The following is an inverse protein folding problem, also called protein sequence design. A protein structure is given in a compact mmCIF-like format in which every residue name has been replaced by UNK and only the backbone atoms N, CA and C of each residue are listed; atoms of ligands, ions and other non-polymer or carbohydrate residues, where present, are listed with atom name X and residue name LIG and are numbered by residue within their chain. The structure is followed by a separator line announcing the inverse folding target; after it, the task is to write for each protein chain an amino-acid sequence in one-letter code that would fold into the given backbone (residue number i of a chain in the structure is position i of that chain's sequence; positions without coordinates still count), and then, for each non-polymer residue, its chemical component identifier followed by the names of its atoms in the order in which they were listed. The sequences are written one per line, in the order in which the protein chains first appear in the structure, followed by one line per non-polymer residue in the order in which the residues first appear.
data_IF_954115355858
#
_entry.id   IF_954115355858
#
_cell.length_a   1.000
_cell.length_b   1.000
_cell.length_c   1.000
_cell.angle_alpha   90.00
_cell.angle_beta   90.00
_cell.angle_gamma   90.00
#
_symmetry.space_group_name_H-M   'P 1'
#
loop_
_entity.id
_entity.type
_entity.pdbx_description
1 polymer ?
#
# COMPACT_ATOMS: atom_id res chain seq x y z
N UNK A 1 43.06 7.14 45.90
CA UNK A 1 42.88 7.20 45.05
C UNK A 1 41.62 6.91 44.95
N UNK A 2 40.52 7.50 44.56
CA UNK A 2 39.19 6.93 43.28
C UNK A 2 39.66 5.80 42.25
N UNK A 3 38.97 4.47 42.15
CA UNK A 3 39.48 4.42 41.03
C UNK A 3 38.45 4.90 39.81
N UNK A 4 39.14 4.71 38.86
CA UNK A 4 38.35 5.31 37.17
C UNK A 4 37.27 4.02 36.79
N UNK A 5 36.21 4.54 36.69
CA UNK A 5 35.31 3.64 36.37
C UNK A 5 36.35 2.97 34.79
N UNK A 6 36.10 1.55 35.06
CA UNK A 6 36.35 0.58 33.96
C UNK A 6 35.58 1.12 32.41
N UNK A 7 35.82 1.56 31.28
CA UNK A 7 35.54 2.00 30.05
C UNK A 7 34.72 0.73 29.83
N UNK A 8 33.78 0.66 29.31
CA UNK A 8 33.06 -0.83 29.24
C UNK A 8 33.28 -0.49 27.49
N UNK A 9 34.15 -1.32 27.55
CA UNK A 9 33.88 -1.74 25.76
C UNK A 9 33.02 -2.65 25.30
N UNK A 10 32.10 -1.70 24.75
CA UNK A 10 30.84 -2.92 23.92
C UNK A 10 31.82 -3.68 22.82
N UNK A 11 31.78 -4.92 22.91
CA UNK A 11 31.99 -6.32 21.74
C UNK A 11 31.38 -6.02 20.50
N UNK A 12 31.95 -6.38 19.56
CA UNK A 12 31.19 -6.54 18.03
C UNK A 12 30.03 -6.42 18.44
N UNK A 13 30.35 -7.82 19.16
CA UNK A 13 28.55 -8.84 19.38
C UNK A 13 27.66 -8.02 19.55
N UNK A 14 27.52 -6.83 20.68
CA UNK A 14 26.50 -6.06 21.21
C UNK A 14 26.91 -5.16 20.67
N UNK A 15 27.41 -4.39 19.89
CA UNK A 15 27.32 -3.55 19.07
C UNK A 15 26.28 -3.93 17.48
N UNK A 16 26.63 -5.35 17.24
CA UNK A 16 25.69 -5.61 16.03
C UNK A 16 24.57 -6.15 16.99
N UNK A 17 24.14 -6.05 18.22
CA UNK A 17 22.79 -6.67 18.81
C UNK A 17 21.91 -4.95 18.43
N UNK A 18 22.93 -4.25 19.04
CA UNK A 18 21.66 -2.46 19.22
C UNK A 18 21.81 -2.26 17.36
N UNK A 19 22.22 -2.18 16.39
CA UNK A 19 21.96 -1.81 15.00
C UNK A 19 21.04 -2.72 14.66
N UNK A 20 20.95 -4.28 14.86
CA UNK A 20 20.01 -4.80 14.74
C UNK A 20 18.44 -4.86 15.49
N UNK A 21 18.28 -4.00 16.12
CA UNK A 21 17.61 -3.64 17.42
C UNK A 21 17.21 -2.49 16.88
N UNK A 22 18.02 -1.62 16.37
CA UNK A 22 17.67 -0.26 15.62
C UNK A 22 17.22 -0.28 14.22
N UNK A 23 17.50 -1.00 13.45
CA UNK A 23 17.06 -1.50 12.05
C UNK A 23 15.47 -2.51 11.91
N UNK A 24 15.38 -2.97 13.32
CA UNK A 24 14.32 -3.58 13.64
C UNK A 24 12.94 -2.46 13.53
N UNK A 25 13.41 -1.30 14.18
CA UNK A 25 12.36 -0.10 14.51
C UNK A 25 11.77 -0.04 13.81
N UNK A 26 12.75 0.01 12.43
CA UNK A 26 12.20 0.75 10.82
C UNK A 26 11.17 0.15 10.50
N UNK A 27 11.10 -1.24 10.40
CA UNK A 27 10.48 -2.20 10.21
C UNK A 27 9.07 -1.90 10.70
N UNK A 28 8.82 -1.78 12.22
CA UNK A 28 8.12 -1.58 12.91
C UNK A 28 6.98 -0.18 13.08
N UNK A 29 7.62 0.75 13.22
CA UNK A 29 7.10 2.17 12.58
C UNK A 29 7.08 2.11 10.89
N UNK A 30 6.29 3.33 11.15
CA UNK A 30 5.96 3.91 9.80
C UNK A 30 6.51 5.50 9.94
N UNK A 31 7.46 5.59 8.90
CA UNK A 31 8.41 7.21 9.09
C UNK A 31 6.76 7.74 8.07
N UNK A 32 6.62 9.20 8.80
CA UNK A 32 5.74 9.78 7.50
C UNK A 32 6.03 11.04 7.50
N UNK A 33 7.57 11.57 7.59
CA UNK A 33 8.10 12.45 7.32
C UNK A 33 8.04 12.84 5.64
N UNK A 34 7.96 13.69 5.64
CA UNK A 34 8.02 14.10 3.74
C UNK A 34 9.03 14.92 3.68
N UNK A 35 9.87 14.22 2.96
CA UNK A 35 11.21 14.16 1.92
C UNK A 35 10.45 14.92 0.14
N UNK A 36 11.08 16.20 0.58
CA UNK A 36 11.21 16.73 -0.62
C UNK A 36 12.36 16.97 -1.95
N UNK A 37 12.30 16.06 -2.54
CA UNK A 37 14.03 15.33 -3.40
C UNK A 37 14.00 16.38 -4.51
N UNK A 38 12.98 16.33 -5.00
CA UNK A 38 12.59 16.64 -6.79
C UNK A 38 12.98 18.50 -6.45
N UNK A 39 13.24 19.08 -7.68
CA UNK A 39 13.22 20.43 -7.52
C UNK A 39 12.42 20.87 -8.52
N UNK A 40 11.56 21.89 -8.76
CA UNK A 40 10.65 22.19 -9.86
C UNK A 40 11.86 23.37 -10.68
N UNK A 41 12.52 22.92 -11.53
CA UNK A 41 13.10 24.33 -11.90
C UNK A 41 12.14 25.57 -13.10
N UNK A 42 11.07 24.61 -13.51
CA UNK A 42 10.31 25.83 -14.24
C UNK A 42 8.86 24.77 -14.64
N UNK A 43 7.81 25.69 -14.77
CA UNK A 43 6.32 25.25 -14.78
C UNK A 43 5.78 25.99 -15.56
N UNK A 44 5.55 25.41 -17.14
CA UNK A 44 5.08 26.59 -18.28
C UNK A 44 4.50 25.84 -19.42
N UNK A 45 3.39 26.37 -19.84
CA UNK A 45 3.18 25.68 -21.25
C UNK A 45 2.25 24.50 -21.29
N UNK A 46 1.60 23.65 -20.10
CA UNK A 46 1.58 22.97 -19.43
C UNK A 46 2.78 21.39 -18.73
N UNK A 47 3.19 21.83 -18.70
CA UNK A 47 4.99 21.00 -18.31
C UNK A 47 5.39 21.54 -17.46
N UNK A 48 5.82 20.44 -16.40
CA UNK A 48 6.96 20.86 -15.48
C UNK A 48 8.66 20.34 -15.68
N UNK A 49 9.53 21.25 -15.64
CA UNK A 49 10.72 21.05 -16.18
C UNK A 49 11.28 20.45 -14.32
N UNK A 50 12.06 19.28 -13.92
CA UNK A 50 12.41 18.42 -12.86
C UNK A 50 13.90 18.07 -13.17
N UNK A 51 14.34 18.56 -12.00
CA UNK A 51 15.76 17.13 -11.64
C UNK A 51 15.53 16.01 -12.11
N UNK A 52 16.73 15.53 -12.75
CA UNK A 52 16.55 14.09 -13.13
C UNK A 52 16.81 13.02 -11.91
N UNK A 53 15.91 12.07 -11.51
CA UNK A 53 15.96 10.86 -10.51
C UNK A 53 14.85 9.88 -11.12
N UNK A 54 15.26 8.92 -10.06
CA UNK A 54 14.62 7.49 -10.51
C UNK A 54 13.20 7.39 -10.93
N UNK A 55 12.50 8.44 -10.24
CA UNK A 55 10.96 8.72 -10.58
C UNK A 55 10.48 9.71 -11.40
N UNK A 56 11.26 10.80 -11.48
CA UNK A 56 11.28 11.83 -12.46
C UNK A 56 11.45 11.39 -13.61
N UNK A 57 11.96 10.49 -14.22
CA UNK A 57 12.11 9.73 -15.84
C UNK A 57 11.35 8.64 -15.84
N UNK A 58 10.72 8.13 -15.17
CA UNK A 58 9.87 7.02 -15.45
C UNK A 58 8.89 7.32 -16.16
N UNK A 59 8.52 6.65 -17.15
CA UNK A 59 7.55 7.14 -18.36
C UNK A 59 6.13 6.24 -17.81
N UNK A 60 5.58 6.79 -16.89
CA UNK A 60 4.83 5.82 -16.25
C UNK A 60 3.35 7.33 -15.66
N UNK A 61 2.28 7.42 -15.20
CA UNK A 61 1.29 8.50 -14.86
C UNK A 61 2.01 8.21 -13.07
N UNK A 62 2.06 9.72 -13.16
CA UNK A 62 2.66 10.09 -11.44
C UNK A 62 1.55 10.84 -10.93
N UNK A 63 1.82 11.46 -9.84
CA UNK A 63 1.54 12.65 -9.39
C UNK A 63 3.17 13.44 -8.79
N UNK A 64 2.89 15.03 -8.31
CA UNK A 64 3.96 15.46 -8.27
C UNK A 64 3.51 16.75 -7.35
N UNK A 65 3.70 16.72 -5.85
CA UNK A 65 3.67 17.44 -4.84
C UNK A 65 4.53 18.38 -4.29
N UNK A 66 3.82 19.49 -4.38
CA UNK A 66 5.06 21.11 -3.76
C UNK A 66 3.84 21.49 -2.56
N UNK A 67 4.52 22.45 -1.94
CA UNK A 67 4.00 23.38 -1.09
C UNK A 67 2.84 24.27 -1.30
N UNK A 68 1.74 23.83 -1.42
CA UNK A 68 0.67 24.29 -1.61
C UNK A 68 -0.17 23.89 -3.11
N UNK A 69 0.58 22.93 -3.78
CA UNK A 69 0.10 22.64 -5.06
C UNK A 69 0.45 21.04 -5.35
N UNK A 70 -0.53 20.51 -6.15
CA UNK A 70 0.22 19.22 -6.99
C UNK A 70 -0.42 19.08 -8.25
N UNK A 71 0.24 18.16 -9.47
CA UNK A 71 -0.07 18.30 -10.62
C UNK A 71 0.49 16.56 -10.72
N UNK A 72 -0.52 16.09 -11.74
CA UNK A 72 -1.36 14.98 -12.52
C UNK A 72 0.06 15.14 -13.52
N UNK A 73 0.57 13.73 -13.28
CA UNK A 73 1.86 13.93 -14.69
C UNK A 73 1.30 12.82 -15.18
N UNK A 74 1.38 12.40 -17.21
CA UNK A 74 1.07 12.01 -18.00
C UNK A 74 2.29 11.04 -18.18
N UNK A 75 2.61 9.68 -18.74
CA UNK A 75 3.33 9.26 -18.79
C UNK A 75 4.88 9.37 -20.14
N UNK A 76 4.06 10.86 -20.65
CA UNK A 76 4.89 11.43 -21.52
C UNK A 76 6.45 12.06 -21.02
N UNK A 77 7.47 11.41 -21.00
CA UNK A 77 8.82 12.29 -20.06
C UNK A 77 9.96 12.24 -21.61
N UNK A 78 10.23 13.64 -21.17
CA UNK A 78 11.21 13.95 -22.12
C UNK A 78 12.91 14.44 -21.20
N UNK A 79 13.98 14.05 -21.82
CA UNK A 79 15.30 14.47 -21.25
C UNK A 79 15.93 15.69 -22.13
N UNK A 80 16.63 16.80 -21.24
CA UNK A 80 17.29 17.92 -22.02
C UNK A 80 18.00 18.38 -21.44
N UNK A 81 19.78 18.62 -21.56
CA UNK A 81 20.34 19.32 -20.75
C UNK A 81 20.72 18.94 -18.81
N UNK A 82 20.12 17.61 -18.91
CA UNK A 82 20.20 16.83 -17.00
C UNK A 82 18.70 17.20 -16.37
N UNK A 83 17.65 17.87 -17.28
CA UNK A 83 17.03 17.91 -16.61
C UNK A 83 15.50 17.25 -17.32
N UNK A 84 14.22 17.26 -16.88
CA UNK A 84 13.29 16.02 -16.64
C UNK A 84 12.24 16.95 -17.27
N UNK A 85 11.52 16.93 -18.76
CA UNK A 85 10.43 17.30 -18.75
C UNK A 85 9.11 16.31 -18.86
N UNK A 86 8.12 16.99 -18.16
CA UNK A 86 6.76 16.40 -17.66
C UNK A 86 5.55 16.57 -17.85
N UNK A 87 5.09 15.99 -19.04
CA UNK A 87 3.51 16.64 -19.17
C UNK A 87 2.89 16.62 -18.18
N UNK A 88 2.00 18.25 -17.97
CA UNK A 88 0.68 18.39 -16.62
C UNK A 88 0.01 17.43 -17.44
N UNK A 89 -1.05 16.65 -16.76
CA UNK A 89 -2.23 15.73 -17.35
C UNK A 89 -3.74 17.47 -16.39
N UNK A 90 -3.57 17.26 -15.30
CA UNK A 90 -3.92 18.39 -14.44
C UNK A 90 -2.94 19.13 -13.36
N UNK A 91 -3.39 19.93 -13.13
CA UNK A 91 -3.10 21.01 -12.05
C UNK A 91 -4.22 21.43 -11.44
N UNK A 92 -3.56 20.88 -9.83
CA UNK A 92 -4.43 21.50 -8.62
C UNK A 92 -3.69 22.46 -7.80
N UNK A 93 -4.45 23.43 -6.75
CA UNK A 93 -3.93 24.70 -6.09
C UNK A 93 -3.17 25.47 -6.92
N UNK A 94 -2.02 26.01 -6.48
CA UNK A 94 -1.35 27.17 -6.66
C UNK A 94 -0.12 26.54 -7.58
N UNK A 95 0.19 27.21 -8.99
CA UNK A 95 1.60 27.25 -9.41
C UNK A 95 2.52 26.78 -8.58
N UNK A 96 3.91 26.19 -9.03
CA UNK A 96 5.22 26.15 -8.40
C UNK A 96 5.91 27.62 -8.96
N UNK A 97 6.28 27.63 -7.81
CA UNK A 97 7.35 28.97 -8.23
C UNK A 97 8.79 27.91 -8.74
N UNK A 98 9.99 28.81 -9.78
CA UNK A 98 11.26 28.13 -9.73
C UNK A 98 11.92 27.70 -8.81
N UNK A 99 11.96 26.57 -9.01
CA UNK A 99 12.97 26.62 -7.35
C UNK A 99 11.74 25.85 -6.53
N UNK A 100 10.95 25.37 -6.27
CA UNK A 100 10.25 24.76 -5.70
C UNK A 100 10.53 23.66 -5.54
N UNK A 101 10.59 23.38 -4.29
CA UNK A 101 10.95 21.58 -3.58
C UNK A 101 9.78 20.92 -4.01
N UNK A 102 9.89 19.38 -4.16
CA UNK A 102 8.54 18.34 -4.58
C UNK A 102 8.90 17.15 -4.47
N UNK A 103 8.14 16.35 -4.41
CA UNK A 103 8.22 15.13 -4.33
C UNK A 103 7.05 14.28 -5.79
N UNK A 104 8.00 13.38 -5.77
CA UNK A 104 6.86 12.41 -6.97
C UNK A 104 6.01 11.52 -5.66
N UNK A 105 4.58 11.27 -6.09
CA UNK A 105 4.02 10.35 -5.69
C UNK A 105 2.77 8.96 -6.92
N UNK A 106 3.90 8.01 -6.46
CA UNK A 106 3.10 7.08 -7.40
C UNK A 106 1.21 6.71 -6.98
N UNK A 107 0.77 7.12 -5.97
CA UNK A 107 -0.78 7.69 -5.82
C UNK A 107 -1.58 8.43 -6.68
N UNK A 108 -0.55 9.55 -7.28
CA UNK A 108 -1.15 10.33 -8.06
C UNK A 108 -2.26 11.53 -7.75
N UNK A 109 -2.91 11.32 -7.02
CA UNK A 109 -4.06 12.30 -6.92
C UNK A 109 -3.82 12.75 -5.30
N UNK A 110 -4.52 13.91 -5.35
CA UNK A 110 -4.09 15.19 -3.86
C UNK A 110 -4.80 14.24 -2.41
N UNK A 111 -6.25 14.78 -2.84
CA UNK A 111 -6.74 14.84 -1.21
C UNK A 111 -8.08 13.62 -0.96
N UNK A 112 -8.97 13.55 -1.79
CA UNK A 112 -10.29 13.17 -1.36
C UNK A 112 -11.06 12.73 -2.88
N UNK A 113 -11.52 12.03 -2.90
CA UNK A 113 -12.82 11.63 -3.93
C UNK A 113 -13.16 12.49 -4.73
N UNK A 114 -14.05 13.75 -3.86
CA UNK A 114 -14.58 14.67 -4.64
C UNK A 114 -13.60 15.49 -5.65
N UNK A 115 -12.48 16.10 -5.04
CA UNK A 115 -11.42 16.87 -5.41
C UNK A 115 -10.96 15.81 -6.20
N UNK A 116 -10.12 14.75 -6.26
CA UNK A 116 -9.62 13.46 -7.42
C UNK A 116 -10.69 13.66 -8.40
N UNK A 117 -11.92 13.16 -8.39
CA UNK A 117 -12.76 12.92 -9.59
C UNK A 117 -13.62 13.43 -9.62
N UNK A 118 -14.35 14.36 -8.95
CA UNK A 118 -15.71 15.09 -8.35
C UNK A 118 -16.77 13.84 -7.99
N UNK A 119 -15.93 12.86 -7.37
CA UNK A 119 -16.86 11.47 -7.02
C UNK A 119 -17.31 12.27 -5.48
N UNK A 120 -18.83 12.25 -5.71
CA UNK A 120 -19.34 12.18 -4.00
C UNK A 120 -19.39 11.09 -2.97
N UNK A 121 -19.00 11.44 -1.96
CA UNK A 121 -18.62 10.62 -1.23
C UNK A 121 -19.33 10.54 0.23
N UNK A 122 -19.34 9.93 1.11
CA UNK A 122 -19.96 9.51 2.95
C UNK A 122 -18.58 10.24 3.24
N UNK A 123 -18.29 10.81 4.76
CA UNK A 123 -17.31 9.99 5.27
C UNK A 123 -17.70 9.91 6.66
N UNK A 124 -17.90 8.51 7.12
CA UNK A 124 -18.13 7.61 7.96
C UNK A 124 -17.53 7.33 8.91
N UNK A 125 -17.60 6.66 10.29
CA UNK A 125 -16.90 6.34 11.32
C UNK A 125 -16.78 4.79 11.41
N UNK A 126 -15.93 4.12 11.38
CA UNK A 126 -15.78 2.54 11.90
C UNK A 126 -15.48 2.29 13.36
N UNK A 127 -16.43 1.80 13.93
CA UNK A 127 -15.74 1.61 15.70
C UNK A 127 -14.90 0.64 15.63
N UNK A 128 -13.53 0.44 16.78
CA UNK A 128 -13.03 -0.09 16.61
C UNK A 128 -12.43 -0.04 18.02
N UNK A 129 -11.62 -1.66 18.53
CA UNK A 129 -11.16 -1.65 19.81
C UNK A 129 -10.04 -0.40 20.56
N UNK A 130 -9.34 0.01 19.57
CA UNK A 130 -8.57 1.25 19.67
C UNK A 130 -9.20 2.45 19.76
N UNK A 131 -10.44 2.50 19.08
CA UNK A 131 -11.04 4.11 18.87
C UNK A 131 -12.03 3.92 17.08
N UNK A 132 -12.32 5.35 17.02
CA UNK A 132 -13.17 4.73 15.90
C UNK A 132 -12.02 5.63 14.32
N UNK A 133 -12.11 4.77 13.72
CA UNK A 133 -11.76 4.79 12.28
C UNK A 133 -12.44 5.53 10.84
N UNK A 134 -11.78 6.72 10.33
CA UNK A 134 -12.68 7.33 9.38
C UNK A 134 -12.49 6.73 8.09
N UNK A 135 -13.62 6.76 7.35
CA UNK A 135 -13.35 5.76 5.48
C UNK A 135 -14.39 6.71 4.80
N UNK A 136 -13.93 6.42 3.67
CA UNK A 136 -15.29 7.21 2.50
C UNK A 136 -15.63 6.33 1.88
N UNK A 137 -17.42 6.56 2.04
CA UNK A 137 -17.91 5.67 1.89
C UNK A 137 -18.63 6.42 0.38
N UNK A 138 -18.53 5.78 -0.64
CA UNK A 138 -18.80 5.68 -1.84
C UNK A 138 -19.55 5.08 -2.67
N UNK A 139 -20.89 5.52 -2.88
CA UNK A 139 -21.83 4.91 -3.65
C UNK A 139 -22.64 5.39 -4.61
N UNK A 140 -22.53 4.10 -5.69
CA UNK A 140 -22.89 4.14 -7.16
C UNK A 140 -24.64 4.98 -6.86
N UNK A 141 -24.95 4.69 -8.72
CA UNK A 141 -26.38 5.20 -8.80
C UNK A 141 -26.97 3.43 -8.71
N UNK A 142 -27.99 3.55 -7.87
CA UNK A 142 -28.92 2.29 -7.00
C UNK A 142 -28.30 1.87 -5.81
N UNK A 143 -28.49 0.93 -5.55
CA UNK A 143 -28.49 0.21 -3.97
C UNK A 143 -27.77 -1.21 -4.64
N UNK A 144 -26.47 -1.31 -5.05
CA UNK A 144 -25.69 -2.98 -4.93
C UNK A 144 -25.84 -3.49 -3.75
N UNK A 145 -25.99 -4.86 -3.80
CA UNK A 145 -25.34 -5.65 -3.37
C UNK A 145 -24.35 -6.04 -2.65
N UNK A 146 -23.45 -5.80 -3.62
CA UNK A 146 -21.39 -6.07 -3.46
C UNK A 146 -21.14 -5.16 -3.39
N UNK A 147 -20.35 -5.02 -1.86
CA UNK A 147 -19.69 -4.12 -1.77
C UNK A 147 -18.10 -4.39 -2.26
N UNK A 148 -17.17 -3.30 -2.25
CA UNK A 148 -15.85 -3.44 -2.02
C UNK A 148 -15.11 -2.83 -1.17
N UNK A 149 -14.22 -3.21 -0.09
CA UNK A 149 -13.44 -3.17 0.73
C UNK A 149 -11.84 -2.59 0.38
N UNK A 150 -11.34 -1.46 -0.02
CA UNK A 150 -10.49 -1.05 -0.21
C UNK A 150 -9.03 -0.73 1.04
N UNK A 151 -8.32 -1.43 1.03
CA UNK A 151 -7.21 -1.16 1.82
C UNK A 151 -5.82 -0.74 1.47
N UNK A 152 -5.30 0.27 2.02
CA UNK A 152 -4.49 0.45 1.62
C UNK A 152 -2.84 0.08 2.06
N UNK A 153 -1.51 0.47 1.63
CA UNK A 153 -0.28 -0.31 1.83
C UNK A 153 0.20 0.13 2.89
N UNK A 154 1.45 -0.40 3.49
CA UNK A 154 1.89 0.36 4.47
C UNK A 154 2.70 1.87 4.13
N UNK A 155 1.96 2.07 4.74
CA UNK A 155 2.77 4.20 4.99
C UNK A 155 2.06 4.93 4.11
N UNK A 156 1.07 4.19 3.26
CA UNK A 156 0.37 4.71 2.39
C UNK A 156 -0.90 5.06 3.12
N UNK A 157 -2.16 5.83 2.59
CA UNK A 157 -3.07 6.29 3.11
C UNK A 157 -4.56 6.00 2.34
N UNK A 158 -5.61 6.07 3.19
CA UNK A 158 -6.94 5.97 1.56
C UNK A 158 -6.81 6.95 0.30
N UNK A 159 -5.79 7.76 0.11
CA UNK A 159 -5.47 8.43 -1.35
C UNK A 159 -4.69 7.21 -2.51
N UNK A 160 -4.57 5.74 -1.13
CA UNK A 160 -4.21 5.16 -2.91
C UNK A 160 -5.20 4.39 -3.58
N UNK A 161 -6.51 4.09 -3.16
CA UNK A 161 -7.64 3.62 -3.69
C UNK A 161 -7.81 4.64 -5.00
N UNK A 162 -7.77 6.52 -5.18
CA UNK A 162 -7.96 7.01 -5.73
C UNK A 162 -7.91 6.74 -7.00
N UNK A 163 -6.76 6.03 -7.43
CA UNK A 163 -6.51 5.25 -8.84
C UNK A 163 -7.71 4.57 -9.30
N UNK A 164 -7.87 3.45 -8.73
CA UNK A 164 -9.20 2.74 -8.93
C UNK A 164 -10.85 3.18 -8.76
N UNK A 165 -10.79 4.08 -7.93
CA UNK A 165 -12.31 4.75 -7.82
C UNK A 165 -13.43 4.90 -8.44
N UNK A 166 -12.66 5.18 -9.89
CA UNK A 166 -13.80 5.94 -11.05
C UNK A 166 -14.13 4.37 -11.89
N UNK A 167 -13.43 3.30 -11.76
CA UNK A 167 -13.44 2.00 -12.02
C UNK A 167 -14.28 1.32 -10.83
N UNK A 168 -13.88 1.54 -10.18
CA UNK A 168 -15.06 0.58 -9.06
C UNK A 168 -17.03 1.08 -8.86
N UNK A 169 -16.41 2.82 -9.04
CA UNK A 169 -17.93 3.16 -8.82
C UNK A 169 -18.65 3.03 -10.55
N UNK A 170 -17.85 2.79 -11.58
CA UNK A 170 -18.49 2.47 -12.94
C UNK A 170 -18.96 1.33 -12.79
N UNK A 171 -18.45 0.11 -12.01
CA UNK A 171 -18.71 -1.39 -12.36
C UNK A 171 -20.51 -1.61 -11.30
N UNK A 172 -20.51 -0.36 -10.87
CA UNK A 172 -21.78 -0.42 -9.59
C UNK A 172 -21.79 -0.80 -8.57
N UNK A 173 -20.42 -0.80 -7.98
CA UNK A 173 -20.41 -1.26 -6.24
C UNK A 173 -20.38 -0.07 -5.37
N UNK A 174 -20.90 -0.71 -4.66
CA UNK A 174 -20.58 0.24 -3.29
C UNK A 174 -19.14 0.31 -2.48
N UNK A 175 -18.40 1.53 -2.63
CA UNK A 175 -16.36 1.04 -2.52
C UNK A 175 -16.97 2.15 -0.87
N UNK A 176 -16.12 1.26 0.32
CA UNK A 176 -15.71 1.75 1.24
C UNK A 176 -14.18 1.67 1.71
N UNK A 177 -13.92 2.57 1.64
CA UNK A 177 -12.38 3.15 1.39
C UNK A 177 -11.91 3.25 2.59
N UNK A 178 -11.17 2.34 3.62
CA UNK A 178 -10.41 2.40 5.11
C UNK A 178 -9.26 3.03 5.46
N UNK A 179 -9.08 3.64 6.61
CA UNK A 179 -8.04 3.89 7.10
C UNK A 179 -7.89 3.06 8.43
N UNK A 180 -6.71 2.29 8.89
CA UNK A 180 -6.66 1.42 10.08
C UNK A 180 -5.69 1.83 10.66
N UNK A 181 -5.59 1.47 12.26
CA UNK A 181 -4.62 1.91 13.37
C UNK A 181 -3.51 2.29 12.42
N UNK A 182 -3.13 3.21 13.52
CA UNK A 182 -1.30 3.94 12.96
C UNK A 182 -1.84 4.63 11.95
N UNK A 183 -2.97 4.72 11.67
CA UNK A 183 -2.83 6.26 10.34
C UNK A 183 -2.79 7.69 10.74
N UNK A 184 -2.97 8.01 10.22
CA UNK A 184 -2.89 9.89 10.52
C UNK A 184 -3.79 10.67 11.67
N UNK A 185 -5.19 10.26 11.02
CA UNK A 185 -6.48 10.04 11.37
C UNK A 185 -7.58 8.88 11.62
N UNK A 186 -6.44 7.81 12.04
CA UNK A 186 -6.94 6.57 13.26
C UNK A 186 -6.38 6.54 14.22
N UNK A 187 -7.21 5.69 15.34
CA UNK A 187 -6.03 5.37 16.37
C UNK A 187 -5.03 4.89 16.81
N UNK A 188 -4.11 5.25 17.26
CA UNK A 188 -3.19 4.43 17.55
C UNK A 188 -2.49 3.17 18.26
N UNK A 189 -1.69 2.32 17.70
CA UNK A 189 -1.27 1.04 18.93
C UNK A 189 -0.78 1.33 19.98
N UNK A 190 -1.54 0.62 21.04
CA UNK A 190 -0.46 1.15 22.61
C UNK A 190 0.62 1.94 22.65
N UNK A 191 1.81 0.41 21.52
CA UNK A 191 3.20 0.83 21.22
C UNK A 191 3.40 1.50 20.22
N UNK A 192 2.23 2.34 19.43
CA UNK A 192 2.71 3.01 18.24
C UNK A 192 3.21 1.96 17.26
N UNK A 193 3.42 0.68 17.13
CA UNK A 193 3.95 -0.18 16.23
C UNK A 193 3.04 -0.48 15.18
N UNK A 194 3.38 -0.84 14.43
CA UNK A 194 2.34 -1.66 13.10
C UNK A 194 3.13 -2.93 13.50
N UNK A 195 2.15 -3.80 13.83
CA UNK A 195 2.14 -5.05 13.72
C UNK A 195 2.28 -6.17 12.49
N UNK A 196 2.28 -5.51 11.30
CA UNK A 196 2.71 -6.39 10.23
C UNK A 196 1.69 -7.18 9.73
N UNK A 197 0.10 -6.40 10.28
CA UNK A 197 -0.68 -7.51 9.87
C UNK A 197 -1.62 -7.96 11.42
N UNK A 198 -0.85 -8.87 11.91
CA UNK A 198 -0.79 -9.49 13.09
C UNK A 198 -2.20 -8.74 14.12
N UNK A 199 -2.48 -7.74 14.11
CA UNK A 199 -3.18 -7.10 14.63
C UNK A 199 -4.29 -6.06 13.62
N UNK A 200 -3.93 -5.40 12.57
CA UNK A 200 -4.79 -4.28 11.28
C UNK A 200 -5.50 -5.02 10.86
N UNK A 201 -5.67 -6.77 10.57
CA UNK A 201 -6.43 -7.35 9.94
C UNK A 201 -8.00 -7.14 10.92
N UNK A 202 -7.97 -6.83 12.11
CA UNK A 202 -9.03 -6.80 13.18
C UNK A 202 -9.97 -5.44 12.46
N UNK A 203 -9.21 -4.25 11.89
CA UNK A 203 -9.91 -2.96 11.07
C UNK A 203 -10.48 -3.32 9.91
N UNK A 204 -9.78 -4.69 9.51
CA UNK A 204 -10.59 -4.87 8.01
C UNK A 204 -12.03 -5.36 8.35
N UNK A 205 -11.52 -6.65 9.47
CA UNK A 205 -12.65 -7.83 9.46
C UNK A 205 -14.06 -6.59 10.03
N UNK A 206 -13.78 -5.65 10.61
CA UNK A 206 -14.91 -4.71 11.26
C UNK A 206 -15.26 -3.61 10.17
N UNK A 207 -14.77 -3.31 9.08
CA UNK A 207 -14.96 -2.79 7.88
C UNK A 207 -15.83 -3.58 6.65
N UNK A 208 -16.00 -5.10 7.28
CA UNK A 208 -16.46 -6.43 7.16
C UNK A 208 -18.22 -6.08 7.44
N UNK A 209 -18.43 -5.63 9.06
CA UNK A 209 -18.91 -6.32 9.57
C UNK A 209 -19.85 -5.00 9.36
N UNK A 210 -18.73 -3.84 9.25
CA UNK A 210 -20.00 -2.31 8.71
C UNK A 210 -20.65 -2.30 7.74
N UNK A 211 -19.98 -3.15 6.55
CA UNK A 211 -20.43 -3.38 5.09
C UNK A 211 -21.69 -3.57 5.21
N UNK A 212 -21.75 -4.95 5.91
CA UNK A 212 -22.86 -6.06 6.10
C UNK A 212 -24.11 -5.70 6.99
N UNK A 213 -23.60 -4.91 8.24
CA UNK A 213 -24.62 -4.08 8.57
C UNK A 213 -25.30 -2.81 7.94
N UNK A 214 -24.72 -2.44 6.87
CA UNK A 214 -25.34 -1.29 6.01
C UNK A 214 -26.24 -2.14 4.78
N UNK A 215 -26.15 -3.32 4.49
CA UNK A 215 -26.81 -4.10 3.67
C UNK A 215 -26.27 -4.94 2.32
N UNK A 216 -24.72 -4.88 2.70
CA UNK A 216 -23.79 -5.65 1.94
C UNK A 216 -24.41 -7.45 1.90
N UNK A 217 -24.69 -7.70 0.83
CA UNK A 217 -24.82 -9.46 0.53
C UNK A 217 -23.30 -9.88 0.09
N UNK A 218 -22.52 -9.24 -0.22
CA UNK A 218 -21.23 -9.83 -0.20
C UNK A 218 -20.61 -8.86 -0.39
N UNK A 219 -18.81 -8.99 -0.32
CA UNK A 219 -17.71 -8.34 -0.29
C UNK A 219 -16.78 -8.31 -1.05
N UNK A 220 -16.46 -7.35 -1.55
CA UNK A 220 -14.80 -7.89 -2.29
C UNK A 220 -13.71 -7.64 -1.63
N UNK A 221 -12.64 -7.46 -0.57
CA UNK A 221 -11.48 -7.09 -0.18
C UNK A 221 -10.66 -6.58 -1.43
N UNK A 222 -10.19 -5.59 -1.47
CA UNK A 222 -9.27 -5.16 -2.52
C UNK A 222 -8.02 -4.62 -1.83
N UNK A 223 -6.48 -4.99 -1.76
CA UNK A 223 -5.80 -4.62 -0.95
C UNK A 223 -4.47 -4.27 -2.03
N UNK A 224 -3.58 -3.16 -1.40
CA UNK A 224 -2.25 -3.10 -1.90
C UNK A 224 -1.04 -3.33 -0.86
N UNK A 225 -0.43 -4.01 -1.22
CA UNK A 225 0.99 -4.39 -0.37
C UNK A 225 0.41 -4.95 0.69
N UNK A 226 0.74 -4.30 1.86
CA UNK A 226 0.63 -4.95 3.44
C UNK A 226 -0.95 -4.80 3.14
N UNK A 227 -1.70 -3.89 2.68
CA UNK A 227 -3.13 -3.84 2.56
C UNK A 227 -3.90 -5.38 1.99
N UNK A 228 -3.07 -5.70 0.88
CA UNK A 228 -3.49 -6.78 0.32
C UNK A 228 -3.12 -8.23 1.61
N UNK A 229 -2.39 -7.96 2.05
CA UNK A 229 -2.19 -9.25 3.35
C UNK A 229 -2.82 -9.45 4.83
N UNK A 230 -3.76 -8.09 4.58
CA UNK A 230 -4.35 -7.49 5.59
C UNK A 230 -5.79 -8.06 5.01
N UNK A 231 -6.44 -8.10 3.74
CA UNK A 231 -7.20 -8.70 3.55
C UNK A 231 -7.35 -10.24 3.63
N UNK A 232 -5.95 -11.05 3.30
CA UNK A 232 -6.02 -12.11 3.38
C UNK A 232 -6.07 -12.89 4.38
N UNK A 233 -5.30 -12.27 5.86
CA UNK A 233 -5.32 -12.18 7.12
C UNK A 233 -7.07 -12.51 7.56
N UNK A 234 -7.53 -11.40 7.13
CA UNK A 234 -8.65 -11.18 7.41
C UNK A 234 -9.80 -12.48 7.52
N UNK A 235 -9.53 -12.80 5.61
CA UNK A 235 -10.30 -13.72 5.43
C UNK A 235 -9.73 -15.52 6.30
N UNK A 236 -8.69 -15.60 6.84
CA UNK A 236 -8.23 -16.92 7.42
C UNK A 236 -8.67 -16.43 9.01
N UNK A 237 -9.11 -14.95 9.57
CA UNK A 237 -9.16 -15.17 10.96
C UNK A 237 -10.34 -14.95 11.10
N UNK A 238 -10.88 -13.97 10.53
CA UNK A 238 -12.44 -14.08 10.58
C UNK A 238 -13.10 -15.47 11.13
N UNK A 239 -14.40 -15.08 11.79
CA UNK A 239 -15.68 -16.04 12.07
C UNK A 239 -15.97 -16.77 10.41
N UNK A 240 -16.13 -17.85 10.22
CA UNK A 240 -16.68 -18.89 9.19
C UNK A 240 -17.77 -17.88 8.12
N UNK A 241 -18.83 -17.59 9.10
CA UNK A 241 -19.58 -16.80 9.01
C UNK A 241 -19.64 -15.49 8.17
N UNK A 242 -18.63 -14.58 9.35
CA UNK A 242 -17.66 -13.58 8.45
C UNK A 242 -17.06 -13.05 7.40
N UNK A 243 -16.44 -14.19 7.23
CA UNK A 243 -15.36 -15.06 6.01
C UNK A 243 -16.37 -15.04 4.71
N UNK A 244 -17.46 -16.40 5.16
CA UNK A 244 -18.81 -16.11 4.09
C UNK A 244 -18.81 -15.14 3.00
N UNK A 245 -18.99 -13.85 3.50
CA UNK A 245 -19.79 -12.91 2.87
C UNK A 245 -18.35 -12.24 2.04
N UNK A 246 -17.29 -12.73 1.59
CA UNK A 246 -16.04 -12.03 1.21
C UNK A 246 -16.63 -13.39 -0.34
N UNK A 247 -16.55 -12.51 -1.32
CA UNK A 247 -17.31 -12.96 -2.61
C UNK A 247 -15.64 -13.15 -3.50
N UNK A 248 -14.78 -12.70 -3.51
CA UNK A 248 -13.79 -12.58 -4.13
C UNK A 248 -12.32 -11.19 -3.32
N UNK A 249 -11.25 -11.32 -3.93
CA UNK A 249 -9.83 -10.53 -3.73
C UNK A 249 -9.00 -9.90 -4.75
N UNK A 250 -8.90 -8.81 -4.70
CA UNK A 250 -8.51 -7.89 -5.54
C UNK A 250 -6.44 -7.98 -4.38
N UNK A 251 -5.60 -8.43 -4.51
CA UNK A 251 -4.49 -7.75 -4.25
C UNK A 251 -3.14 -7.88 -5.35
N UNK A 252 -2.66 -6.05 -4.99
CA UNK A 252 -1.77 -5.90 -5.83
C UNK A 252 -0.69 -5.99 -4.97
N UNK A 253 0.43 -6.48 -5.43
CA UNK A 253 2.03 -6.27 -5.20
C UNK A 253 1.56 -6.97 -3.55
N UNK A 254 0.99 -8.16 -3.40
CA UNK A 254 0.36 -8.67 -1.68
C UNK A 254 1.80 -8.64 -1.02
N UNK A 255 2.07 -8.66 0.21
CA UNK A 255 3.32 -8.99 0.78
C UNK A 255 2.58 -10.49 1.48
N UNK A 256 3.26 -11.45 1.02
CA UNK A 256 3.05 -13.01 1.34
C UNK A 256 3.65 -13.58 2.51
N UNK A 257 5.74 -12.84 2.30
CA UNK A 257 5.76 -13.51 3.11
C UNK A 257 6.86 -12.63 3.64
N UNK A 258 6.84 -12.28 4.68
CA UNK A 258 7.46 -10.78 5.78
C UNK A 258 8.46 -11.44 5.71
N UNK A 259 9.16 -12.27 6.29
CA UNK A 259 10.65 -13.34 6.11
C UNK A 259 11.16 -12.64 4.91
N UNK A 260 10.58 -13.24 4.06
CA UNK A 260 11.16 -13.07 2.55
C UNK A 260 10.70 -11.71 2.14
N UNK A 261 10.37 -10.73 2.25
CA UNK A 261 10.24 -9.27 1.97
C UNK A 261 11.56 -8.41 2.92
N UNK A 262 11.27 -8.88 4.20
CA UNK A 262 12.79 -8.20 5.24
C UNK A 262 13.82 -9.19 4.63
N UNK A 263 14.39 -10.22 4.51
CA UNK A 263 15.35 -10.72 3.67
C UNK A 263 16.05 -10.33 2.43
N UNK A 264 15.07 -9.72 1.72
CA UNK A 264 15.56 -9.42 0.56
C UNK A 264 15.79 -7.58 0.33
N UNK A 265 15.20 -7.38 1.14
CA UNK A 265 15.32 -5.76 1.36
C UNK A 265 16.95 -5.53 1.94
N UNK A 266 17.16 -6.44 3.33
CA UNK A 266 17.79 -6.05 3.96
C UNK A 266 19.68 -6.42 3.02
N UNK A 267 18.90 -7.83 2.17
CA UNK A 267 20.66 -7.98 1.37
C UNK A 267 20.30 -7.22 0.29
N UNK A 268 19.69 -6.62 -0.09
CA UNK A 268 19.72 -5.10 -1.47
C UNK A 268 20.59 -3.79 -0.95
N UNK A 269 20.44 -4.15 0.56
CA UNK A 269 21.15 -2.79 1.05
C UNK A 269 22.64 -3.13 1.73
N UNK A 270 22.92 -4.66 1.14
CA UNK A 270 24.21 -5.00 1.43
C UNK A 270 24.25 -5.54 3.25
N UNK A 271 22.81 -5.77 3.69
CA UNK A 271 23.28 -6.32 5.18
C UNK A 271 23.55 -7.95 4.97
N UNK A 272 24.06 -8.29 5.96
CA UNK A 272 24.98 -9.83 5.73
C UNK A 272 23.78 -10.56 6.14
N UNK A 273 23.33 -12.34 5.61
CA UNK A 273 22.72 -12.57 5.93
C UNK A 273 22.27 -13.52 7.43
N UNK A 274 23.43 -13.66 8.22
CA UNK A 274 23.32 -13.69 9.19
C UNK A 274 23.20 -12.46 10.08
N UNK A 275 23.22 -11.45 9.80
CA UNK A 275 22.88 -10.11 10.68
C UNK A 275 21.31 -10.17 10.15
N UNK A 276 20.84 -10.13 9.35
CA UNK A 276 18.95 -10.45 8.81
C UNK A 276 18.28 -11.59 9.64
N UNK A 277 18.81 -12.49 10.35
CA UNK A 277 18.61 -13.50 11.19
C UNK A 277 18.15 -12.48 12.73
N UNK A 278 19.43 -11.50 13.00
CA UNK A 278 19.11 -11.22 14.00
C UNK A 278 18.22 -9.67 13.90
N UNK A 279 17.61 -9.08 13.18
CA UNK A 279 16.84 -7.91 12.61
C UNK A 279 15.44 -9.12 12.85
N UNK A 280 15.34 -9.84 12.21
CA UNK A 280 13.94 -10.56 12.29
C UNK A 280 13.73 -10.94 13.71
N UNK A 281 14.25 -11.33 14.20
CA UNK A 281 14.29 -12.05 16.16
C UNK A 281 13.22 -10.52 16.81
N UNK A 282 14.26 -9.20 16.52
CA UNK A 282 13.77 -8.18 17.09
C UNK A 282 12.38 -7.76 16.56
N UNK A 283 12.73 -7.68 15.32
CA UNK A 283 11.09 -7.35 14.72
C UNK A 283 9.78 -8.11 15.57
N UNK A 284 10.12 -9.39 15.76
CA UNK A 284 9.21 -10.36 16.58
C UNK A 284 8.98 -10.23 17.98
N UNK A 285 10.21 -9.68 18.37
CA UNK A 285 10.07 -9.60 19.88
C UNK A 285 9.78 -8.22 20.49
N UNK A 286 10.21 -7.01 19.28
CA UNK A 286 9.29 -5.79 19.75
C UNK A 286 7.78 -5.56 19.22
N UNK A 287 7.39 -6.50 18.16
CA UNK A 287 5.79 -6.81 17.84
C UNK A 287 5.31 -7.10 18.29
N UNK A 288 5.92 -8.12 19.58
CA UNK A 288 5.04 -9.28 19.70
C UNK A 288 4.24 -10.16 19.11
N UNK A 289 5.13 -10.83 18.03
CA UNK A 289 4.49 -11.07 16.82
C UNK A 289 5.51 -12.34 16.61
N UNK A 290 4.56 -13.05 15.67
CA UNK A 290 5.61 -14.30 14.72
C UNK A 290 5.30 -14.35 13.10
N UNK A 291 6.18 -13.69 12.79
CA UNK A 291 6.59 -13.91 10.88
C UNK A 291 5.81 -15.37 10.47
N UNK A 292 6.16 -16.24 11.29
CA UNK A 292 6.16 -17.13 10.07
C UNK A 292 4.25 -17.73 10.78
N UNK A 293 3.82 -16.83 11.75
CA UNK A 293 2.19 -17.15 11.81
C UNK A 293 1.30 -15.89 10.99
N UNK A 294 2.37 -14.93 10.07
CA UNK A 294 1.91 -14.03 9.11
C UNK A 294 1.45 -14.43 7.54
N UNK A 295 2.59 -15.57 7.70
CA UNK A 295 3.25 -15.89 6.23
C UNK A 295 1.56 -16.79 5.30
N UNK A 296 1.50 -15.87 3.98
CA UNK A 296 0.33 -16.38 3.68
C UNK A 296 0.51 -17.35 2.61
N UNK A 297 1.72 -18.33 2.38
CA UNK A 297 2.45 -19.19 1.77
C UNK A 297 1.30 -20.46 1.88
N UNK A 298 0.66 -20.52 2.46
CA UNK A 298 -0.19 -21.79 2.72
C UNK A 298 -1.58 -21.63 1.80
N UNK A 299 -1.86 -19.93 1.79
CA UNK A 299 -2.81 -20.36 0.31
C UNK A 299 -2.86 -20.98 -0.70
N UNK A 300 -1.69 -21.50 -1.07
CA UNK A 300 -1.68 -22.23 -2.46
C UNK A 300 -2.39 -23.71 -2.08
N UNK A 301 -2.98 -24.26 -0.87
CA UNK A 301 -3.92 -25.22 -0.29
C UNK A 301 -5.19 -24.67 -0.04
N UNK A 302 -5.05 -23.60 0.68
CA UNK A 302 -6.62 -22.82 1.77
C UNK A 302 -7.62 -21.98 0.96
N UNK A 303 -6.47 -21.07 -0.20
CA UNK A 303 -7.66 -19.83 -0.64
C UNK A 303 -8.53 -20.92 -1.41
N UNK A 304 -9.90 -20.44 -0.89
CA UNK A 304 -11.21 -21.08 -1.55
C UNK A 304 -11.90 -20.11 -2.43
N UNK A 305 -11.60 -18.70 -2.23
CA UNK A 305 -12.37 -17.79 -3.29
C UNK A 305 -11.46 -16.90 -4.32
N UNK A 306 -12.15 -16.74 -5.18
CA UNK A 306 -11.65 -15.86 -6.56
C UNK A 306 -10.45 -14.86 -6.17
N UNK A 307 -9.38 -14.72 -6.97
CA UNK A 307 -8.54 -13.63 -6.64
C UNK A 307 -8.14 -12.80 -7.99
N UNK A 308 -8.26 -11.71 -8.66
CA UNK A 308 -7.20 -10.86 -8.97
C UNK A 308 -6.13 -10.19 -8.58
N UNK A 309 -5.12 -11.55 -8.94
CA UNK A 309 -3.84 -11.15 -8.56
C UNK A 309 -2.87 -9.98 -9.71
N UNK A 310 -2.82 -8.82 -8.94
CA UNK A 310 -1.16 -8.37 -9.50
C UNK A 310 -0.01 -7.91 -9.25
N UNK A 311 0.97 -8.69 -10.12
CA UNK A 311 2.43 -9.07 -9.69
C UNK A 311 3.27 -8.31 -10.46
N UNK A 312 4.13 -7.29 -9.91
CA UNK A 312 5.25 -6.61 -10.42
C UNK A 312 6.56 -7.40 -10.79
N UNK A 313 6.68 -7.49 -11.57
CA UNK A 313 8.18 -8.33 -12.11
C UNK A 313 9.62 -7.64 -11.82
N UNK A 314 9.54 -6.18 -11.77
CA UNK A 314 10.56 -5.49 -11.72
C UNK A 314 10.65 -4.85 -9.89
N UNK A 315 9.85 -5.34 -8.79
CA UNK A 315 9.43 -5.19 -7.64
C UNK A 315 10.48 -5.30 -7.18
N UNK A 316 11.11 -4.29 -6.16
CA UNK A 316 12.08 -4.35 -5.72
C UNK A 316 11.69 -4.30 -3.99
N UNK A 317 10.61 -4.15 -3.47
CA UNK A 317 10.31 -3.71 -2.01
C UNK A 317 9.48 -5.24 -1.45
N UNK A 318 8.15 -5.66 -2.57
CA UNK A 318 8.13 -7.36 -2.37
C UNK A 318 8.71 -8.02 -3.42
N UNK A 319 9.50 -9.34 -2.68
CA UNK A 319 9.96 -9.82 -4.12
C UNK A 319 8.88 -10.64 -4.73
N UNK A 320 8.37 -10.76 -6.25
CA UNK A 320 7.81 -11.63 -6.64
C UNK A 320 7.37 -12.58 -6.60
N UNK A 321 8.19 -13.84 -5.97
CA UNK A 321 8.59 -14.99 -6.49
C UNK A 321 7.28 -15.57 -5.37
N UNK A 322 6.72 -15.30 -4.13
CA UNK A 322 5.68 -15.89 -3.66
C UNK A 322 4.26 -15.63 -4.49
N UNK A 323 4.37 -14.53 -4.84
CA UNK A 323 2.94 -14.40 -5.73
C UNK A 323 3.05 -14.75 -7.01
N UNK A 324 3.91 -15.42 -7.72
CA UNK A 324 3.95 -15.96 -8.74
C UNK A 324 3.77 -17.56 -8.23
N UNK A 325 4.11 -17.81 -7.35
CA UNK A 325 4.52 -19.89 -7.01
C UNK A 325 2.62 -19.42 -6.62
N UNK A 326 2.42 -18.85 -5.74
CA UNK A 326 0.92 -18.79 -5.33
C UNK A 326 -0.20 -18.95 -6.68
N UNK A 327 0.15 -17.86 -7.40
CA UNK A 327 -1.52 -17.79 -8.74
C UNK A 327 -0.87 -19.73 -9.42
N UNK A 328 0.51 -19.57 -9.94
CA UNK A 328 0.93 -20.90 -10.43
C UNK A 328 0.03 -22.58 -9.64
N UNK A 329 0.12 -22.42 -8.29
CA UNK A 329 -0.63 -23.22 -7.45
C UNK A 329 -2.19 -23.41 -7.60
N UNK A 330 -2.56 -22.23 -8.24
CA UNK A 330 -3.69 -21.86 -8.02
C UNK A 330 -4.70 -21.45 -9.06
N UNK A 331 -4.54 -22.06 -10.42
CA UNK A 331 -4.83 -21.23 -11.57
C UNK A 331 -6.27 -21.39 -11.91
N UNK A 332 -7.13 -22.31 -11.10
CA UNK A 332 -8.65 -22.04 -11.11
C UNK A 332 -9.23 -20.82 -10.31
N UNK A 333 -8.71 -20.07 -9.71
CA UNK A 333 -8.86 -19.47 -8.63
C UNK A 333 -8.34 -18.13 -8.70
N UNK A 334 -7.28 -18.03 -9.58
CA UNK A 334 -6.49 -16.69 -9.27
C UNK A 334 -6.34 -16.16 -10.91
N UNK A 335 -6.68 -14.99 -11.28
CA UNK A 335 -6.31 -14.15 -12.15
C UNK A 335 -5.24 -13.18 -11.81
N UNK A 336 -4.06 -14.26 -12.90
CA UNK A 336 -2.40 -13.40 -12.81
C UNK A 336 -2.50 -11.96 -13.86
N UNK A 337 -2.23 -10.92 -13.21
CA UNK A 337 -1.77 -9.85 -14.14
C UNK A 337 -0.66 -9.38 -13.52
N UNK A 338 0.74 -9.07 -14.80
CA UNK A 338 1.95 -8.66 -14.55
C UNK A 338 2.61 -7.44 -15.03
N UNK A 339 3.05 -6.70 -14.45
CA UNK A 339 3.96 -5.36 -14.90
C UNK A 339 5.24 -5.81 -14.50
N UNK A 340 5.96 -4.36 -14.90
CA UNK A 340 7.22 -4.31 -14.73
C UNK A 340 7.61 -2.56 -14.35
N UNK A 341 6.94 -2.40 -13.43
CA UNK A 341 6.93 -0.89 -13.04
C UNK A 341 7.25 -0.30 -11.71
N UNK A 342 7.45 -1.39 -11.11
CA UNK A 342 7.94 -1.22 -9.48
C UNK A 342 6.79 -1.48 -8.62
N UNK A 343 6.81 -1.65 -7.28
CA UNK A 343 6.27 -2.06 -6.47
C UNK A 343 4.80 -1.37 -6.43
N UNK A 344 3.02 -2.19 -7.02
CA UNK A 344 2.50 -1.46 -7.01
C UNK A 344 1.86 -0.32 -7.95
N UNK A 345 2.71 -0.15 -8.96
CA UNK A 345 2.98 0.35 -10.05
C UNK A 345 2.28 -0.12 -11.11
N UNK A 346 1.64 -1.56 -11.47
CA UNK A 346 0.95 -1.66 -12.79
C UNK A 346 -0.24 -0.58 -12.99
N UNK A 347 -0.83 -0.26 -12.05
CA UNK A 347 -2.20 0.85 -12.68
C UNK A 347 -1.81 2.19 -13.50
N UNK A 348 0.26 3.02 -12.90
CA UNK A 348 0.54 3.73 -13.16
C UNK A 348 1.29 3.61 -14.73
N UNK A 349 1.86 2.62 -14.95
CA UNK A 349 1.94 1.68 -16.32
C UNK A 349 0.89 2.05 -17.65
N UNK A 350 -0.36 1.45 -16.75
CA UNK A 350 -1.21 1.17 -18.08
C UNK A 350 -2.29 1.00 -17.14
N UNK A 351 -3.07 2.17 -17.09
CA UNK A 351 -4.40 2.24 -16.03
C UNK A 351 -5.41 1.53 -16.97
N UNK A 352 -5.41 1.95 -18.32
CA UNK A 352 -6.38 0.79 -19.16
C UNK A 352 -6.85 -0.42 -18.84
N UNK A 353 -5.27 -1.51 -19.32
CA UNK A 353 -5.61 -2.70 -18.86
C UNK A 353 -5.73 -3.11 -17.15
N UNK A 354 -4.68 -2.41 -16.36
CA UNK A 354 -5.52 -2.78 -14.90
C UNK A 354 -6.39 -2.54 -14.74
N UNK A 355 -7.20 -1.40 -15.00
CA UNK A 355 -9.22 -1.29 -15.09
C UNK A 355 -10.11 -1.97 -15.70
N UNK A 356 -9.40 -2.49 -16.58
CA UNK A 356 -9.85 -3.62 -17.44
C UNK A 356 -10.23 -5.05 -16.82
N UNK A 357 -8.92 -5.17 -16.25
CA UNK A 357 -8.83 -6.26 -15.47
C UNK A 357 -9.92 -6.17 -14.22
N UNK A 358 -9.76 -5.30 -13.56
CA UNK A 358 -10.21 -5.26 -12.52
C UNK A 358 -12.36 -5.34 -12.37
N UNK A 359 -12.58 -4.55 -13.48
CA UNK A 359 -14.42 -4.63 -13.96
C UNK A 359 -14.56 -6.00 -14.44
N UNK A 360 -13.75 -6.81 -14.86
CA UNK A 360 -14.65 -8.30 -15.41
C UNK A 360 -14.40 -8.94 -14.27
N UNK A 361 -12.93 -9.01 -13.34
CA UNK A 361 -12.93 -9.63 -12.15
C UNK A 361 -14.37 -8.98 -11.33
N UNK A 362 -14.54 -7.71 -11.38
CA UNK A 362 -15.67 -7.51 -10.37
C UNK A 362 -17.36 -8.35 -10.80
N UNK A 363 -17.18 -8.04 -12.51
CA UNK A 363 -18.10 -8.85 -12.89
C UNK A 363 -18.31 -10.35 -12.70
N UNK A 364 -17.62 -11.04 -12.55
CA UNK A 364 -17.08 -12.51 -12.54
C UNK A 364 -17.83 -12.77 -11.15
N UNK A 365 -17.48 -11.87 -10.12
CA UNK A 365 -17.93 -12.08 -8.26
C UNK A 365 -19.23 -11.21 -7.54
N UNK A 366 -19.46 -10.76 -8.53
CA UNK A 366 -21.16 -10.15 -8.01
C UNK A 366 -21.86 -10.56 -8.29
#
# INVERSE_FOLDING_TARGET
MPEQPSSCVLTDELLNEHFAWELSETALRVDRSVSWPVTIADARDGRLVLDEDEDTVRPVTMGVFWQGGHAELTPAVSRHDGQVHRTVARLSGGHPAPGARAYMDSHVYGTDPMDAHGIPFEKVAIDGKLGVSPAWLVKPDGVPSTWVIAVHGRGATRREALRVLPTLTSAGTTTLVIGYRNDPDCPESPDAYTHLGDTEWEDVARAVRYAHACGAASVVLYGWSMGAMLALTALRRMPPREAALISGIVADCPVLDWDATFTAQALRYGVPEDFVERILRHIEWRGSLSLAELSQTDLATTLTVPMLLFVDTADRTVPPRPALELARARPGLITLMTSAAGHGRGWNQEPAVYEAAVRSFLSSVA
#
